data_IF_894481963846
#
_entry.id   IF_894481963846
#
_cell.length_a   1.000
_cell.length_b   1.000
_cell.length_c   1.000
_cell.angle_alpha   90.00
_cell.angle_beta   90.00
_cell.angle_gamma   90.00
#
_symmetry.space_group_name_H-M   'P 1'
#
loop_
_entity.id
_entity.type
_entity.pdbx_description
1 polymer ?
#
# COMPACT_ATOMS: atom_id res chain seq x y z
N UNK A 1 6.64 3.62 23.10
CA UNK A 1 6.29 1.78 23.37
C UNK A 1 4.65 1.19 22.67
N UNK A 2 3.65 2.14 22.58
CA UNK A 2 2.53 1.62 22.17
C UNK A 2 3.09 1.23 20.65
N UNK A 3 3.45 2.10 19.64
CA UNK A 3 3.76 2.06 18.40
C UNK A 3 4.45 0.99 17.72
N UNK A 4 5.81 0.60 18.74
CA UNK A 4 6.23 -0.78 18.38
C UNK A 4 5.69 -2.00 18.93
N UNK A 5 4.74 -1.55 19.86
CA UNK A 5 3.95 -3.10 20.00
C UNK A 5 2.85 -3.10 19.45
N UNK A 6 1.99 -2.43 18.91
CA UNK A 6 1.16 -2.18 17.49
C UNK A 6 1.81 -2.98 16.39
N UNK A 7 3.19 -2.55 15.79
CA UNK A 7 4.10 -2.94 14.89
C UNK A 7 4.06 -4.99 14.93
N UNK A 8 4.58 -5.25 15.72
CA UNK A 8 5.18 -6.20 16.40
C UNK A 8 3.84 -7.43 16.39
N UNK A 9 2.66 -6.47 16.69
CA UNK A 9 1.50 -7.53 16.74
C UNK A 9 0.81 -7.77 15.64
N UNK A 10 0.63 -6.39 14.72
CA UNK A 10 0.78 -6.72 13.29
C UNK A 10 1.16 -7.62 12.23
N UNK A 11 2.75 -7.96 12.82
CA UNK A 11 3.62 -8.98 12.24
C UNK A 11 3.04 -10.38 12.36
N UNK A 12 2.06 -10.63 13.12
CA UNK A 12 1.21 -12.27 12.61
C UNK A 12 -0.23 -11.96 12.29
N UNK A 13 -0.41 -10.70 11.99
CA UNK A 13 -1.64 -11.04 10.83
C UNK A 13 -0.87 -11.28 9.39
N UNK A 14 -1.45 -12.62 9.02
CA UNK A 14 -0.75 -13.15 8.30
C UNK A 14 -1.58 -12.28 6.65
N UNK A 15 -0.86 -11.68 5.73
CA UNK A 15 -1.24 -11.00 4.25
C UNK A 15 -0.34 -11.36 3.24
N UNK A 16 -0.87 -11.08 1.87
CA UNK A 16 -0.19 -11.24 0.78
C UNK A 16 0.56 -9.80 0.64
N UNK A 17 1.46 -10.45 0.02
CA UNK A 17 2.90 -9.30 -0.56
C UNK A 17 2.47 -9.26 -1.68
N UNK A 18 2.18 -7.46 -2.40
CA UNK A 18 1.56 -7.20 -3.46
C UNK A 18 2.50 -6.27 -4.04
N UNK A 19 3.20 -5.93 -5.50
CA UNK A 19 3.66 -4.45 -5.73
C UNK A 19 3.07 -3.91 -6.41
N UNK A 20 2.73 -2.56 -5.98
CA UNK A 20 2.20 -1.49 -7.12
C UNK A 20 2.78 -0.90 -7.39
N UNK A 21 2.68 -0.93 -9.02
CA UNK A 21 3.53 0.03 -9.87
C UNK A 21 2.59 1.09 -10.52
N UNK A 22 3.22 1.90 -10.63
CA UNK A 22 2.75 3.44 -11.33
C UNK A 22 3.76 4.13 -12.54
N UNK A 23 3.35 5.29 -13.13
CA UNK A 23 3.60 6.08 -13.78
C UNK A 23 3.59 7.19 -13.26
N UNK A 24 3.88 8.50 -13.23
CA UNK A 24 3.69 9.47 -13.47
C UNK A 24 3.41 10.32 -14.53
N UNK A 25 3.12 11.86 -15.00
CA UNK A 25 2.74 12.49 -15.94
C UNK A 25 3.60 12.82 -16.78
N UNK A 26 5.20 11.88 -16.60
CA UNK A 26 6.15 12.21 -17.29
C UNK A 26 6.87 10.71 -17.92
N UNK A 27 5.96 9.86 -17.80
CA UNK A 27 6.16 8.49 -18.06
C UNK A 27 7.46 7.92 -16.99
N UNK A 28 7.33 8.71 -15.46
CA UNK A 28 8.65 8.12 -15.08
C UNK A 28 7.86 6.80 -13.79
N UNK A 29 8.49 5.55 -13.98
CA UNK A 29 8.02 4.67 -13.53
C UNK A 29 8.39 4.80 -11.61
N UNK A 30 7.39 3.96 -10.92
CA UNK A 30 7.52 3.82 -9.22
C UNK A 30 6.83 2.65 -9.42
N UNK A 31 7.33 1.84 -8.35
CA UNK A 31 7.00 0.69 -7.42
C UNK A 31 6.91 0.71 -6.25
N UNK A 32 6.27 0.24 -5.51
CA UNK A 32 5.75 0.11 -3.99
C UNK A 32 5.51 -1.35 -3.89
N UNK A 33 6.40 -2.46 -2.69
CA UNK A 33 6.08 -3.40 -1.70
C UNK A 33 5.08 -2.93 -0.95
N UNK A 34 3.53 -3.36 -1.02
CA UNK A 34 2.68 -3.26 -0.04
C UNK A 34 2.12 -4.64 0.35
N UNK A 35 1.83 -4.72 1.79
CA UNK A 35 0.88 -6.08 2.45
C UNK A 35 -0.67 -5.49 2.50
N UNK A 36 -0.79 -4.02 2.65
CA UNK A 36 -1.70 -3.47 2.84
C UNK A 36 -2.67 -3.60 1.83
N UNK A 37 -3.27 -4.46 1.17
CA UNK A 37 -4.28 -4.67 0.08
C UNK A 37 -5.32 -5.57 0.33
N UNK A 38 -6.50 -4.66 -0.13
CA UNK A 38 -7.89 -5.59 -0.15
C UNK A 38 -8.60 -5.38 -1.10
N UNK A 39 -9.46 -6.28 -1.72
CA UNK A 39 -10.69 -6.02 -2.77
C UNK A 39 -11.72 -5.50 -1.82
N UNK A 40 -12.38 -4.08 -2.36
CA UNK A 40 -13.10 -3.35 -1.33
C UNK A 40 -14.44 -3.61 -2.07
N UNK A 41 -14.70 -3.61 -3.46
CA UNK A 41 -16.47 -3.94 -4.07
C UNK A 41 -16.21 -4.22 -5.49
N UNK A 42 -17.16 -4.83 -5.82
CA UNK A 42 -17.38 -5.47 -7.43
C UNK A 42 -17.72 -4.62 -8.01
N UNK A 43 -19.14 -3.64 -7.89
CA UNK A 43 -19.32 -2.68 -8.50
C UNK A 43 -19.79 -1.20 -7.61
N UNK A 44 -19.03 -0.13 -8.34
CA UNK A 44 -17.95 -0.11 -9.14
C UNK A 44 -16.59 -1.15 -8.76
N UNK A 45 -16.04 -1.91 -9.61
CA UNK A 45 -14.76 -2.57 -8.91
C UNK A 45 -13.70 -2.16 -8.52
N UNK A 46 -13.08 -1.78 -6.88
CA UNK A 46 -12.19 -1.25 -6.53
C UNK A 46 -11.62 -2.03 -5.77
N UNK A 47 -10.36 -1.70 -5.32
CA UNK A 47 -10.17 -2.06 -4.27
C UNK A 47 -8.74 -1.07 -3.68
N UNK A 48 -8.61 -1.44 -2.17
CA UNK A 48 -7.65 -0.31 -1.51
C UNK A 48 -6.68 -1.08 -0.94
N UNK A 49 -5.59 0.17 -1.27
CA UNK A 49 -4.03 0.26 -0.83
C UNK A 49 -3.86 1.18 0.13
N UNK A 50 -3.20 0.96 1.13
CA UNK A 50 -2.68 2.05 2.39
C UNK A 50 -1.11 2.28 2.06
N UNK A 51 -1.04 3.38 1.66
CA UNK A 51 0.22 4.44 1.25
C UNK A 51 0.77 5.10 2.53
N UNK A 52 1.96 5.02 2.93
CA UNK A 52 2.85 6.07 3.71
C UNK A 52 2.45 7.21 3.33
N UNK A 53 2.09 8.29 4.10
CA UNK A 53 2.61 9.66 3.90
C UNK A 53 3.63 9.67 3.43
N UNK A 54 4.98 9.26 4.20
CA UNK A 54 6.54 9.22 3.74
C UNK A 54 7.11 8.81 2.56
N UNK A 55 6.35 8.23 2.22
CA UNK A 55 6.58 7.20 0.93
C UNK A 55 6.70 8.28 -0.64
N UNK A 56 7.73 8.17 -0.99
CA UNK A 56 8.78 8.44 -2.00
C UNK A 56 7.25 8.73 -3.44
N UNK A 57 6.51 8.14 -3.17
CA UNK A 57 5.40 7.29 -4.33
C UNK A 57 4.24 8.51 -3.73
N UNK A 58 4.05 8.97 -2.79
CA UNK A 58 2.81 9.27 -2.35
C UNK A 58 2.94 11.03 -3.65
N UNK A 59 3.60 11.44 -3.96
CA UNK A 59 3.49 12.50 -4.96
C UNK A 59 2.98 12.22 -6.69
N UNK A 60 2.66 10.99 -6.50
CA UNK A 60 1.72 10.42 -7.98
C UNK A 60 0.53 10.88 -7.67
N UNK A 61 0.23 11.16 -6.89
CA UNK A 61 -1.53 11.31 -7.01
C UNK A 61 -2.04 12.63 -7.03
#
# INVERSE_FOLDING_TARGET
MLQQEFLKSMRYLAASVSIISAKDSNDKPYAMTASSVTSLTLEPPSILVCVNHDASIQTIY
#
